data_IF_777359909758
#
_entry.id   IF_777359909758
#
_cell.length_a   1.000
_cell.length_b   1.000
_cell.length_c   1.000
_cell.angle_alpha   90.00
_cell.angle_beta   90.00
_cell.angle_gamma   90.00
#
_symmetry.space_group_name_H-M   'P 1'
#
loop_
_entity.id
_entity.type
_entity.pdbx_description
1 polymer ?
#
# COMPACT_ATOMS: atom_id res chain seq x y z
N UNK A 1 0.27 17.05 21.09
CA UNK A 1 0.06 17.41 19.77
C UNK A 1 -1.21 18.19 18.98
N UNK A 2 -1.31 19.05 19.40
CA UNK A 2 -2.53 19.70 18.69
C UNK A 2 -3.68 19.27 19.87
N UNK A 3 -3.64 19.12 21.14
CA UNK A 3 -4.62 18.63 22.12
C UNK A 3 -4.83 17.38 22.15
N UNK A 4 -3.67 16.39 21.17
CA UNK A 4 -3.66 15.01 21.30
C UNK A 4 -2.36 14.27 22.58
N UNK A 5 -2.54 13.57 23.37
CA UNK A 5 -1.45 13.26 24.35
C UNK A 5 -1.17 12.20 23.91
N UNK A 6 0.17 11.80 23.22
CA UNK A 6 1.15 10.94 22.74
C UNK A 6 1.97 10.32 23.74
N UNK A 7 1.75 8.74 23.57
CA UNK A 7 2.49 8.06 25.06
C UNK A 7 3.58 6.91 23.74
N UNK A 8 4.84 7.84 23.35
CA UNK A 8 5.65 6.88 23.24
C UNK A 8 6.23 6.02 23.71
N UNK A 9 6.44 4.43 23.37
CA UNK A 9 7.12 3.37 24.35
C UNK A 9 8.58 3.19 23.28
N UNK A 10 9.25 2.86 24.52
CA UNK A 10 10.61 2.35 23.89
C UNK A 10 10.52 1.35 22.70
N UNK A 11 11.38 1.21 22.19
CA UNK A 11 11.47 0.11 20.55
C UNK A 11 12.49 -0.37 19.93
N UNK A 12 12.71 -1.52 20.15
CA UNK A 12 14.15 -1.79 19.44
C UNK A 12 14.51 -1.22 18.46
N UNK A 13 15.85 -0.75 18.26
CA UNK A 13 16.46 -0.09 17.01
C UNK A 13 17.04 -1.03 15.96
N UNK A 14 17.60 -0.59 15.16
CA UNK A 14 18.53 -1.54 13.84
C UNK A 14 18.15 -2.64 13.28
N UNK A 15 16.27 -2.37 13.06
CA UNK A 15 15.76 -3.38 12.63
C UNK A 15 15.70 -3.72 10.86
N UNK A 16 16.24 -2.36 10.20
CA UNK A 16 15.90 -2.66 8.95
C UNK A 16 16.65 -3.77 8.13
N UNK A 17 17.97 -3.86 8.73
CA UNK A 17 18.40 -5.11 8.86
C UNK A 17 18.96 -6.44 9.11
N UNK A 18 17.38 -6.89 10.06
CA UNK A 18 17.35 -8.27 10.48
C UNK A 18 16.03 -8.24 10.43
N UNK A 19 15.56 -9.56 10.31
CA UNK A 19 14.29 -9.78 10.15
C UNK A 19 13.88 -10.44 11.46
N UNK A 20 15.28 -11.11 12.57
CA UNK A 20 15.11 -11.24 13.87
C UNK A 20 14.60 -10.15 14.85
N UNK A 21 15.58 -9.07 14.79
CA UNK A 21 15.37 -7.70 15.14
C UNK A 21 13.99 -7.04 14.86
N UNK A 22 13.06 -7.33 13.13
CA UNK A 22 11.60 -6.88 13.21
C UNK A 22 10.98 -7.46 14.17
N UNK A 23 10.95 -8.82 14.31
CA UNK A 23 9.62 -9.56 15.12
C UNK A 23 10.22 -9.03 16.42
N UNK A 24 11.40 -9.14 16.89
CA UNK A 24 11.87 -8.44 18.19
C UNK A 24 10.81 -7.13 18.45
N UNK A 25 11.15 -6.37 17.60
CA UNK A 25 10.40 -4.85 17.71
C UNK A 25 8.78 -4.85 17.82
N UNK A 26 8.25 -5.97 17.08
CA UNK A 26 7.21 -6.22 17.58
C UNK A 26 6.74 -6.99 18.46
N UNK A 27 7.40 -7.94 19.39
CA UNK A 27 7.09 -8.13 20.66
C UNK A 27 7.66 -6.90 21.60
N UNK A 28 7.87 -6.69 21.52
CA UNK A 28 8.62 -5.22 22.51
C UNK A 28 7.05 -4.54 22.84
N UNK A 29 6.88 -4.28 21.10
CA UNK A 29 5.64 -2.89 21.23
C UNK A 29 4.28 -4.23 22.16
N UNK A 30 4.22 -5.34 21.72
CA UNK A 30 3.49 -5.93 21.97
C UNK A 30 3.10 -6.09 23.48
N UNK A 31 4.46 -6.33 24.34
CA UNK A 31 4.51 -6.41 25.41
C UNK A 31 4.21 -4.81 26.11
N UNK A 32 5.27 -3.97 26.17
CA UNK A 32 5.15 -2.98 26.30
C UNK A 32 4.01 -1.61 26.25
N UNK A 33 3.11 -2.18 25.32
CA UNK A 33 2.07 -1.44 24.71
C UNK A 33 1.08 -2.09 25.60
N UNK A 34 1.10 -3.02 26.05
CA UNK A 34 0.00 -4.31 27.00
C UNK A 34 0.03 -3.72 28.18
N UNK A 35 1.25 -3.56 28.74
CA UNK A 35 1.75 -2.63 30.06
C UNK A 35 1.11 -1.44 29.95
N UNK A 36 1.35 -0.41 28.99
CA UNK A 36 1.08 0.69 29.05
C UNK A 36 -0.78 0.71 29.56
N UNK A 37 -1.19 -0.18 28.26
CA UNK A 37 -2.71 -0.01 28.21
C UNK A 37 -3.27 -0.60 29.44
N UNK A 38 -2.47 -0.78 30.69
CA UNK A 38 -3.23 -1.41 31.51
C UNK A 38 -3.59 -0.02 32.45
N UNK A 39 -2.29 0.49 32.33
CA UNK A 39 -2.30 2.11 33.37
C UNK A 39 -3.34 2.93 32.82
N UNK A 40 -3.51 2.91 31.66
CA UNK A 40 -3.85 4.10 31.08
C UNK A 40 -5.37 3.64 30.34
N UNK A 41 -5.70 2.75 30.36
CA UNK A 41 -6.55 1.89 29.14
C UNK A 41 -8.48 2.51 30.06
N UNK A 42 -8.34 2.70 31.45
CA UNK A 42 -9.27 2.68 32.59
C UNK A 42 -9.86 4.15 32.08
N UNK A 43 -9.26 5.42 31.46
CA UNK A 43 -9.23 6.54 31.56
C UNK A 43 -10.18 7.06 30.19
N UNK A 44 -10.30 6.11 29.43
CA UNK A 44 -10.61 6.01 28.06
C UNK A 44 -11.82 5.47 28.00
N UNK A 45 -12.88 5.98 27.00
CA UNK A 45 -14.69 5.30 26.96
C UNK A 45 -14.37 4.36 25.64
N UNK A 46 -13.40 4.80 24.42
CA UNK A 46 -13.24 4.11 23.72
C UNK A 46 -11.95 3.74 22.86
N UNK A 47 -11.93 2.59 22.33
CA UNK A 47 -10.25 2.28 21.93
C UNK A 47 -10.57 2.49 19.96
N UNK A 48 -9.45 3.13 19.69
CA UNK A 48 -9.35 2.92 18.02
C UNK A 48 -8.23 2.11 17.76
N UNK A 49 -8.18 1.56 17.28
CA UNK A 49 -6.89 0.80 16.82
C UNK A 49 -6.42 0.71 15.19
N UNK A 50 -5.65 1.17 14.60
CA UNK A 50 -5.11 1.47 13.40
C UNK A 50 -4.13 0.41 13.08
N UNK A 51 -4.23 -0.78 12.37
CA UNK A 51 -3.85 -1.76 11.95
C UNK A 51 -3.16 -1.25 10.83
N UNK A 52 -1.76 -1.22 10.74
CA UNK A 52 -1.20 -0.87 9.42
C UNK A 52 0.02 -1.95 9.39
N UNK A 53 0.20 -3.09 10.37
CA UNK A 53 0.87 -4.29 9.85
C UNK A 53 0.67 -5.06 11.06
N UNK A 54 1.72 -5.70 11.77
CA UNK A 54 1.34 -7.07 12.13
C UNK A 54 0.31 -6.85 12.91
N UNK A 55 -0.72 -7.65 13.24
CA UNK A 55 -1.67 -7.71 14.36
C UNK A 55 -0.98 -7.76 15.44
N UNK A 56 -0.19 -8.19 16.15
CA UNK A 56 0.50 -8.20 17.54
C UNK A 56 0.23 -6.77 18.35
N UNK A 57 1.11 -5.54 17.27
CA UNK A 57 0.52 -4.39 17.59
C UNK A 57 -0.91 -3.78 18.00
N UNK A 58 -1.74 -4.25 18.11
CA UNK A 58 -3.38 -4.40 18.41
C UNK A 58 -3.56 -5.21 19.50
N UNK A 59 -2.80 -6.01 20.30
CA UNK A 59 -2.85 -6.48 21.60
C UNK A 59 -3.65 -5.48 22.86
N UNK A 60 -2.56 -4.62 22.73
CA UNK A 60 -2.94 -3.25 23.96
C UNK A 60 -4.49 -2.81 23.82
N UNK A 61 -5.00 -3.16 22.85
CA UNK A 61 -6.23 -2.60 22.28
C UNK A 61 -7.48 -3.67 23.22
N UNK A 62 -6.95 -4.97 22.70
CA UNK A 62 -7.60 -6.14 23.39
C UNK A 62 -7.39 -6.37 24.96
N UNK A 63 -5.97 -5.85 25.64
CA UNK A 63 -6.03 -5.86 26.86
C UNK A 63 -6.94 -5.20 27.39
N UNK A 64 -7.13 -3.56 27.05
CA UNK A 64 -8.52 -2.56 27.53
C UNK A 64 -9.25 -2.96 27.29
N UNK A 65 -10.13 -4.17 26.38
CA UNK A 65 -11.35 -4.96 26.05
C UNK A 65 -11.62 -5.33 27.10
N UNK A 66 -10.76 -6.50 27.29
CA UNK A 66 -10.84 -7.46 28.67
C UNK A 66 -10.56 -7.09 29.70
N UNK A 67 -9.75 -5.80 30.33
CA UNK A 67 -10.19 -5.60 31.44
C UNK A 67 -11.10 -4.70 31.82
N UNK A 68 -11.24 -3.40 31.08
CA UNK A 68 -11.94 -2.31 31.42
C UNK A 68 -13.12 -2.59 30.58
N UNK A 69 -14.02 -3.08 29.60
CA UNK A 69 -15.03 -3.54 29.21
C UNK A 69 -15.09 -2.40 27.92
N UNK A 70 -14.03 -1.90 27.53
CA UNK A 70 -14.45 -0.29 26.98
C UNK A 70 -14.91 -1.46 24.90
N UNK A 71 -15.48 -0.74 24.63
CA UNK A 71 -15.70 -0.71 23.29
C UNK A 71 -14.45 -0.48 22.26
N UNK A 72 -13.99 -1.37 21.46
CA UNK A 72 -12.71 -1.49 21.07
C UNK A 72 -12.82 -1.37 19.25
N UNK A 73 -12.79 -1.12 18.43
CA UNK A 73 -12.49 -0.67 16.92
C UNK A 73 -11.30 -1.28 16.50
N UNK A 74 -11.48 -1.79 15.38
CA UNK A 74 -10.14 -2.28 14.59
C UNK A 74 -10.19 -1.40 13.01
N UNK A 75 -9.68 -0.54 12.90
CA UNK A 75 -9.53 -0.83 11.43
C UNK A 75 -8.03 -1.37 10.71
N UNK A 76 -8.67 -2.18 9.96
CA UNK A 76 -7.76 -3.17 9.49
C UNK A 76 -6.88 -3.11 8.27
N UNK A 77 -5.69 -2.67 7.96
CA UNK A 77 -4.92 -2.43 6.43
C UNK A 77 -4.48 -3.38 6.62
N UNK A 78 -3.85 -4.74 6.77
CA UNK A 78 -3.40 -5.97 6.74
C UNK A 78 -4.61 -6.88 7.14
N UNK A 79 -4.09 -8.14 6.57
CA UNK A 79 -4.88 -9.28 7.03
C UNK A 79 -4.19 -10.44 7.29
N UNK A 80 -3.83 -10.57 8.18
CA UNK A 80 -3.74 -11.86 8.93
C UNK A 80 -4.07 -13.24 9.10
N UNK A 81 -3.86 -14.46 8.70
CA UNK A 81 -2.37 -14.62 8.37
C UNK A 81 -1.96 -14.46 7.07
N UNK A 82 -2.81 -13.62 5.87
CA UNK A 82 -2.02 -14.12 4.68
C UNK A 82 -1.20 -13.24 4.33
N UNK A 83 -1.19 -12.21 4.63
CA UNK A 83 -0.03 -11.25 4.70
C UNK A 83 1.62 -11.76 5.24
N UNK A 84 1.15 -12.55 6.48
CA UNK A 84 2.38 -13.06 6.81
C UNK A 84 3.44 -14.08 5.76
N UNK A 85 2.48 -14.55 5.03
CA UNK A 85 3.13 -15.42 4.23
C UNK A 85 3.18 -14.66 2.74
N UNK A 86 2.24 -14.20 2.41
CA UNK A 86 2.76 -12.88 1.40
C UNK A 86 3.97 -12.62 1.09
N UNK A 87 4.46 -12.14 2.54
CA UNK A 87 5.98 -11.27 3.19
C UNK A 87 6.61 -12.28 3.24
N UNK A 88 6.71 -14.22 2.93
CA UNK A 88 7.65 -14.82 2.82
C UNK A 88 8.08 -16.02 4.20
N UNK A 89 7.10 -15.69 4.79
CA UNK A 89 7.32 -16.72 5.74
C UNK A 89 6.60 -17.91 5.41
N UNK A 90 7.09 -19.33 5.66
CA UNK A 90 6.88 -20.55 5.23
C UNK A 90 5.14 -21.11 6.04
N UNK A 91 4.99 -21.42 4.96
CA UNK A 91 3.25 -21.85 5.86
C UNK A 91 3.22 -23.45 5.97
N UNK A 92 4.13 -23.40 7.33
CA UNK A 92 4.17 -25.00 7.96
C UNK A 92 2.81 -25.00 9.05
N UNK A 93 2.09 -25.80 9.53
CA UNK A 93 1.12 -26.46 9.82
C UNK A 93 1.38 -26.18 11.42
N UNK A 94 2.54 -25.99 11.97
CA UNK A 94 2.79 -25.42 13.94
C UNK A 94 2.31 -24.25 13.39
N UNK A 95 3.03 -23.37 12.77
CA UNK A 95 2.81 -21.95 12.57
C UNK A 95 1.77 -21.55 12.21
N UNK A 96 0.91 -22.09 11.28
CA UNK A 96 -0.13 -21.89 10.85
C UNK A 96 -1.38 -22.58 11.66
N UNK A 97 -1.58 -23.53 12.95
CA UNK A 97 -1.90 -23.53 13.64
C UNK A 97 -1.90 -22.19 15.12
N UNK A 98 -0.97 -22.02 15.10
CA UNK A 98 -0.59 -20.74 16.65
C UNK A 98 -1.53 -19.51 15.66
N UNK A 99 -1.22 -19.01 14.16
CA UNK A 99 -1.66 -17.79 13.86
C UNK A 99 -3.08 -17.72 13.99
N UNK A 100 -3.84 -18.81 13.47
CA UNK A 100 -4.92 -18.82 13.16
C UNK A 100 -5.47 -18.88 14.52
N UNK A 101 -5.16 -19.63 15.56
CA UNK A 101 -5.63 -19.66 16.85
C UNK A 101 -5.33 -17.80 17.55
N UNK A 102 -4.06 -17.47 17.24
CA UNK A 102 -3.82 -15.59 17.56
C UNK A 102 -4.83 -15.15 16.71
N UNK A 103 -5.22 -15.28 15.65
CA UNK A 103 -6.30 -14.28 14.54
C UNK A 103 -7.50 -14.35 15.18
N UNK A 104 -7.98 -15.53 15.37
CA UNK A 104 -9.18 -15.63 16.11
C UNK A 104 -9.44 -15.17 17.94
N UNK A 105 -8.21 -15.04 18.39
CA UNK A 105 -8.17 -14.67 19.84
C UNK A 105 -8.27 -12.99 19.60
N UNK A 106 -8.18 -12.49 18.75
CA UNK A 106 -7.62 -10.82 18.46
C UNK A 106 -8.82 -10.58 18.18
N UNK A 107 -9.45 -10.83 17.09
CA UNK A 107 -10.49 -10.57 16.75
C UNK A 107 -12.64 -10.70 17.30
N UNK A 108 -11.96 -12.34 18.31
CA UNK A 108 -13.02 -12.67 19.40
C UNK A 108 -13.33 -11.25 20.40
N UNK A 109 -11.88 -10.48 20.56
CA UNK A 109 -11.72 -9.53 21.91
C UNK A 109 -12.02 -8.11 21.53
N UNK A 110 -12.87 -7.89 20.02
CA UNK A 110 -12.92 -6.81 19.38
C UNK A 110 -14.78 -6.41 19.58
N UNK A 111 -15.04 -5.41 19.10
CA UNK A 111 -16.31 -4.42 18.77
C UNK A 111 -17.27 -4.32 17.80
N UNK A 112 -15.69 -3.88 16.88
CA UNK A 112 -16.39 -3.35 15.75
C UNK A 112 -15.13 -3.53 14.63
N UNK A 113 -15.31 -4.04 13.12
CA UNK A 113 -14.32 -3.75 12.46
C UNK A 113 -14.17 -2.73 11.49
N UNK A 114 -13.63 -1.70 10.96
CA UNK A 114 -13.32 -1.27 9.79
C UNK A 114 -12.22 -1.62 8.89
N UNK A 115 -13.03 -1.81 7.81
CA UNK A 115 -11.91 -2.71 6.34
C UNK A 115 -11.77 -1.46 5.66
N UNK A 116 -9.92 -1.44 5.01
CA UNK A 116 -9.89 -0.34 4.17
C UNK A 116 -10.35 -0.88 2.58
N UNK A 117 -10.32 -2.35 2.57
CA UNK A 117 -10.79 -2.81 1.19
C UNK A 117 -11.99 -4.01 1.38
N UNK A 118 -12.51 -3.56 0.42
CA UNK A 118 -14.39 -4.11 0.47
C UNK A 118 -13.18 -5.95 0.53
N UNK A 119 -12.80 -6.49 -0.09
CA UNK A 119 -12.53 -8.20 -0.48
C UNK A 119 -11.88 -8.22 1.39
N UNK A 120 -11.45 -7.58 1.76
CA UNK A 120 -11.17 -8.09 3.31
C UNK A 120 -12.10 -9.02 4.45
N UNK A 121 -13.27 -8.59 3.83
CA UNK A 121 -14.75 -8.61 4.40
C UNK A 121 -14.24 -10.37 4.52
N UNK A 122 -14.21 -10.93 3.19
CA UNK A 122 -14.07 -12.54 3.09
C UNK A 122 -12.90 -13.49 3.30
N UNK A 123 -11.79 -12.76 3.86
CA UNK A 123 -10.82 -13.10 4.70
C UNK A 123 -11.03 -13.14 5.86
N UNK A 124 -11.88 -12.21 6.51
CA UNK A 124 -11.56 -12.27 8.11
C UNK A 124 -12.64 -12.72 8.84
N UNK A 125 -13.70 -12.93 7.46
CA UNK A 125 -14.89 -13.86 7.98
C UNK A 125 -14.68 -15.12 8.95
N UNK A 126 -13.53 -16.05 8.53
CA UNK A 126 -12.93 -17.05 9.54
C UNK A 126 -12.99 -16.61 11.06
N UNK A 127 -12.29 -15.84 11.20
CA UNK A 127 -11.63 -15.01 12.50
C UNK A 127 -12.38 -14.66 13.26
N UNK A 128 -13.53 -13.61 13.13
CA UNK A 128 -14.65 -12.99 13.46
C UNK A 128 -15.90 -14.06 13.97
N UNK A 129 -16.68 -13.65 15.08
CA UNK A 129 -17.49 -14.01 15.64
C UNK A 129 -18.38 -13.46 14.83
N UNK A 130 -20.01 -14.49 14.85
CA UNK A 130 -20.82 -14.06 14.08
C UNK A 130 -21.37 -12.74 14.50
N UNK A 131 -22.09 -12.07 13.64
CA UNK A 131 -22.75 -10.94 13.79
C UNK A 131 -21.84 -9.50 14.11
N UNK A 132 -20.18 -9.89 14.22
CA UNK A 132 -19.48 -8.65 14.57
C UNK A 132 -19.63 -8.01 12.55
N UNK A 133 -19.94 -6.56 12.91
CA UNK A 133 -20.68 -5.67 11.55
C UNK A 133 -19.23 -5.31 11.42
N UNK A 134 -19.27 -5.60 10.18
CA UNK A 134 -17.73 -4.65 9.26
C UNK A 134 -18.64 -3.26 8.81
N UNK A 135 -17.40 -2.25 8.83
CA UNK A 135 -17.60 -1.04 8.42
C UNK A 135 -16.59 -0.54 6.88
N UNK A 136 -16.61 -0.55 5.75
CA UNK A 136 -15.84 -0.02 4.93
C UNK A 136 -15.97 1.38 5.57
N UNK A 137 -14.33 1.68 5.03
CA UNK A 137 -13.59 2.96 5.30
C UNK A 137 -11.99 2.80 4.70
N UNK A 138 -12.34 3.18 3.26
CA UNK A 138 -11.19 3.40 2.16
C UNK A 138 -10.50 4.35 3.49
N UNK A 139 -8.90 4.41 2.75
CA UNK A 139 -7.91 5.07 3.29
C UNK A 139 -8.50 6.62 2.15
N UNK A 140 -7.91 7.46 3.11
CA UNK A 140 -8.30 8.80 2.32
C UNK A 140 -7.12 9.34 1.55
N UNK A 141 -7.40 10.14 0.67
CA UNK A 141 -6.51 10.63 -0.38
C UNK A 141 -5.66 11.55 0.70
N UNK A 142 -4.23 12.05 0.62
CA UNK A 142 -3.33 12.81 0.93
C UNK A 142 -3.86 14.50 0.16
N UNK A 143 -4.27 15.22 0.95
CA UNK A 143 -4.31 16.57 0.75
C UNK A 143 -3.01 17.33 0.02
N UNK A 144 -3.20 16.91 -1.42
CA UNK A 144 -1.96 17.46 -2.42
C UNK A 144 -2.60 18.84 -2.91
N UNK A 145 -1.43 19.66 -2.85
CA UNK A 145 -1.24 20.90 -3.32
C UNK A 145 -1.05 20.57 -4.98
N UNK A 146 -2.76 20.59 -5.14
CA UNK A 146 -2.45 20.48 -7.11
C UNK A 146 -1.96 21.18 -7.83
N UNK A 147 -1.95 22.77 -7.57
CA UNK A 147 -1.50 23.83 -8.04
C UNK A 147 0.04 24.11 -7.75
N UNK A 148 0.67 23.64 -7.07
CA UNK A 148 2.26 23.48 -7.03
C UNK A 148 2.97 23.36 -8.53
N UNK A 149 4.26 24.20 -8.74
CA UNK A 149 4.96 23.84 -10.11
C UNK A 149 5.62 22.39 -10.25
N UNK A 150 5.23 21.55 -11.50
CA UNK A 150 5.54 20.46 -11.27
C UNK A 150 7.43 20.26 -11.17
N UNK A 151 8.25 19.30 -11.07
CA UNK A 151 9.19 19.42 -11.07
C UNK A 151 10.01 18.98 -12.93
N UNK A 152 11.04 18.96 -13.17
CA UNK A 152 11.51 18.50 -14.79
C UNK A 152 12.09 17.23 -14.38
N UNK A 153 11.07 16.23 -14.67
CA UNK A 153 11.57 14.58 -14.93
C UNK A 153 12.91 14.41 -15.71
N UNK A 154 12.64 14.98 -17.33
CA UNK A 154 13.62 14.68 -18.24
C UNK A 154 12.99 16.23 -18.87
N UNK A 155 13.97 16.26 -19.93
CA UNK A 155 13.71 17.53 -21.28
C UNK A 155 13.77 16.49 -22.51
N UNK A 156 14.45 15.48 -22.23
CA UNK A 156 14.31 14.81 -24.03
C UNK A 156 13.24 13.68 -24.00
N UNK A 157 12.63 13.18 -22.93
CA UNK A 157 11.66 11.88 -22.98
C UNK A 157 10.31 12.71 -22.42
N UNK A 158 9.54 11.54 -23.59
CA UNK A 158 7.89 12.71 -23.64
C UNK A 158 7.36 11.88 -23.08
N UNK A 159 6.86 11.23 -22.35
CA UNK A 159 6.31 9.90 -21.46
C UNK A 159 7.16 9.52 -20.12
N UNK A 160 6.03 9.68 -18.86
CA UNK A 160 6.85 10.14 -17.63
C UNK A 160 5.89 8.69 -16.70
N UNK A 161 6.66 7.49 -16.83
CA UNK A 161 5.85 6.23 -16.01
C UNK A 161 6.45 7.09 -14.27
N UNK A 162 5.88 6.96 -13.50
CA UNK A 162 6.12 7.11 -11.71
C UNK A 162 5.70 6.21 -10.85
N UNK A 163 5.93 5.49 -10.16
CA UNK A 163 5.71 4.60 -9.49
C UNK A 163 6.35 5.46 -7.94
N UNK A 164 5.53 5.26 -7.40
CA UNK A 164 5.90 5.96 -5.49
C UNK A 164 5.44 5.01 -4.46
N UNK A 165 7.10 4.97 -3.49
CA UNK A 165 6.20 4.26 -2.44
C UNK A 165 7.29 3.23 -1.98
N UNK A 166 6.77 2.37 -0.76
CA UNK A 166 8.41 1.48 -0.26
C UNK A 166 8.78 0.84 -1.65
N UNK A 167 10.05 0.25 -1.77
CA UNK A 167 10.60 -0.61 -2.56
C UNK A 167 11.10 -1.88 -1.72
N UNK A 168 9.97 -2.97 -1.70
CA UNK A 168 10.07 -4.05 -1.33
C UNK A 168 10.08 -5.03 -2.62
N UNK A 169 9.94 -6.37 -2.10
CA UNK A 169 9.80 -7.42 -3.40
C UNK A 169 8.15 -7.85 -3.76
N UNK A 170 6.94 -7.18 -3.16
CA UNK A 170 5.61 -7.67 -3.46
C UNK A 170 5.23 -6.27 -4.00
N UNK A 171 6.16 -5.21 -4.08
CA UNK A 171 5.55 -3.93 -5.59
C UNK A 171 5.62 -4.47 -6.68
N UNK A 172 6.69 -5.74 -6.73
CA UNK A 172 6.94 -6.16 -8.31
C UNK A 172 7.28 -5.36 -8.89
N UNK A 173 8.45 -4.61 -8.70
CA UNK A 173 8.54 -3.63 -9.80
C UNK A 173 9.94 -3.86 -10.18
N UNK A 174 10.30 -5.55 -10.03
CA UNK A 174 11.67 -6.51 -11.24
C UNK A 174 10.83 -7.01 -12.54
N UNK A 175 9.55 -7.20 -11.99
CA UNK A 175 8.50 -7.25 -13.76
C UNK A 175 8.39 -6.01 -14.22
N UNK A 176 8.21 -5.04 -13.45
CA UNK A 176 8.18 -3.46 -14.11
C UNK A 176 9.21 -2.95 -15.10
N UNK A 177 10.49 -3.17 -14.50
CA UNK A 177 11.69 -2.92 -14.96
C UNK A 177 12.24 -4.09 -16.34
N UNK A 178 11.95 -5.29 -15.88
CA UNK A 178 12.32 -5.90 -17.33
C UNK A 178 11.28 -5.85 -18.33
N UNK A 179 10.10 -5.58 -17.93
CA UNK A 179 8.79 -4.88 -19.46
C UNK A 179 9.38 -3.84 -19.94
N UNK A 180 9.81 -2.63 -19.11
CA UNK A 180 10.41 -1.89 -19.52
C UNK A 180 11.72 -1.80 -20.53
N UNK A 181 12.54 -2.69 -19.98
CA UNK A 181 14.25 -2.72 -21.21
C UNK A 181 13.30 -4.00 -21.90
N UNK A 182 12.19 -4.50 -22.51
CA UNK A 182 11.95 -4.95 -23.11
C UNK A 182 10.97 -4.05 -24.44
N UNK A 183 11.09 -2.73 -24.14
CA UNK A 183 10.32 -1.96 -24.91
C UNK A 183 11.24 -1.79 -26.48
N UNK A 184 11.11 -1.89 -27.50
CA UNK A 184 12.00 -1.50 -28.54
C UNK A 184 12.53 -0.01 -28.34
N UNK A 185 14.04 0.08 -28.84
CA UNK A 185 14.34 1.34 -28.50
C UNK A 185 13.56 2.66 -29.31
N UNK A 186 12.87 2.26 -29.93
CA UNK A 186 12.22 3.54 -30.30
C UNK A 186 11.21 4.32 -28.94
N UNK A 187 10.34 3.12 -28.35
CA UNK A 187 9.68 3.08 -27.52
C UNK A 187 10.38 3.91 -26.43
N UNK A 188 11.43 2.73 -26.07
CA UNK A 188 12.45 3.49 -24.69
C UNK A 188 12.99 4.81 -24.78
N UNK A 189 13.45 5.53 -25.86
CA UNK A 189 13.24 6.75 -26.89
C UNK A 189 12.52 8.03 -26.09
N UNK A 190 11.33 7.50 -26.06
CA UNK A 190 10.06 8.63 -25.54
C UNK A 190 9.92 8.47 -24.83
N UNK A 191 10.42 7.68 -23.30
CA UNK A 191 9.94 6.95 -22.24
C UNK A 191 11.06 7.44 -21.13
N UNK A 192 10.12 7.91 -19.77
CA UNK A 192 11.54 7.07 -18.90
C UNK A 192 10.26 6.48 -17.51
N UNK A 193 11.03 5.81 -17.32
CA UNK A 193 10.52 5.21 -15.84
C UNK A 193 11.44 5.66 -14.62
N UNK A 194 10.47 6.23 -13.48
CA UNK A 194 11.11 6.64 -12.80
C UNK A 194 10.28 6.13 -11.27
N UNK A 195 11.73 6.02 -10.41
CA UNK A 195 11.09 4.93 -8.94
C UNK A 195 11.16 6.03 -7.69
N UNK A 196 10.70 5.96 -7.51
CA UNK A 196 10.38 6.99 -6.06
C UNK A 196 10.20 5.82 -4.84
N UNK A 197 11.32 6.44 -3.57
CA UNK A 197 11.44 5.88 -2.41
C UNK A 197 12.53 4.90 -2.00
N UNK A 198 12.13 4.01 -1.23
CA UNK A 198 13.16 3.32 -0.59
C UNK A 198 12.71 2.12 -0.02
N UNK A 199 13.72 0.81 0.06
CA UNK A 199 13.57 -0.72 0.27
C UNK A 199 14.19 -1.65 0.45
N UNK A 200 14.14 -2.81 0.66
CA UNK A 200 14.77 -3.74 0.79
C UNK A 200 15.15 -4.15 -0.29
N UNK A 201 14.18 -4.14 -1.40
CA UNK A 201 15.03 -4.43 -2.72
C UNK A 201 15.64 -3.23 -3.61
N UNK A 202 15.64 -2.29 -3.37
CA UNK A 202 16.47 -1.10 -4.16
C UNK A 202 17.90 -1.38 -4.91
N UNK A 203 18.75 -2.51 -3.88
CA UNK A 203 19.74 -2.39 -4.36
C UNK A 203 19.98 -3.28 -5.14
N UNK A 204 18.86 -4.35 -5.40
CA UNK A 204 18.57 -5.59 -6.69
C UNK A 204 18.06 -5.20 -8.17
N UNK A 205 17.04 -4.26 -7.69
CA UNK A 205 16.20 -3.05 -8.81
C UNK A 205 17.54 -2.33 -9.53
N UNK A 206 18.37 -1.48 -8.51
CA UNK A 206 19.54 -0.79 -9.62
C UNK A 206 20.07 -2.18 -10.33
N UNK A 207 20.57 -2.95 -9.97
CA UNK A 207 21.60 -4.02 -10.87
C UNK A 207 20.81 -4.42 -12.27
N UNK A 208 18.99 -4.62 -11.90
CA UNK A 208 18.71 -5.00 -12.82
C UNK A 208 18.08 -4.05 -14.02
N UNK A 209 18.15 -3.02 -13.17
CA UNK A 209 18.49 -1.98 -14.25
C UNK A 209 19.62 -1.41 -15.31
N UNK A 210 20.49 -2.51 -14.80
CA UNK A 210 21.52 -2.36 -15.63
C UNK A 210 22.24 -1.05 -16.30
N UNK A 211 22.27 0.48 -15.50
CA UNK A 211 22.32 1.49 -16.03
C UNK A 211 21.82 1.99 -17.07
N UNK A 212 20.01 1.48 -16.88
CA UNK A 212 19.55 1.74 -18.38
C UNK A 212 19.38 3.39 -18.21
N UNK A 213 19.70 4.50 -18.30
CA UNK A 213 19.68 5.79 -18.29
C UNK A 213 18.33 6.75 -18.56
N UNK A 214 17.07 5.51 -18.63
CA UNK A 214 15.74 5.79 -18.79
C UNK A 214 15.00 5.25 -17.39
N UNK A 215 15.60 4.28 -16.72
CA UNK A 215 15.15 4.33 -15.45
C UNK A 215 15.87 4.89 -14.20
N UNK A 216 14.98 5.80 -13.68
CA UNK A 216 15.72 6.70 -12.57
C UNK A 216 14.98 6.55 -11.17
N UNK A 217 16.06 5.91 -10.04
CA UNK A 217 15.87 5.99 -9.17
C UNK A 217 15.79 7.62 -8.30
N UNK A 218 14.90 8.13 -8.08
CA UNK A 218 15.01 9.16 -7.35
C UNK A 218 15.12 9.17 -5.52
N UNK A 219 15.13 8.31 -5.11
CA UNK A 219 15.46 7.66 -3.92
C UNK A 219 14.16 8.16 -3.15
N UNK A 220 14.20 8.56 -1.66
CA UNK A 220 13.39 8.51 -0.70
C UNK A 220 12.94 10.21 -0.70
N UNK A 221 11.91 10.19 -0.73
CA UNK A 221 11.53 12.16 -0.99
C UNK A 221 10.42 12.39 0.14
N UNK A 222 10.43 13.77 0.46
CA UNK A 222 9.49 14.00 1.63
C UNK A 222 8.16 14.48 0.95
N UNK A 223 7.01 14.39 1.69
CA UNK A 223 5.73 13.94 1.27
C UNK A 223 5.38 15.54 0.73
N UNK A 224 5.61 16.44 1.09
CA UNK A 224 5.05 17.66 0.54
C UNK A 224 6.11 17.86 -1.02
N UNK A 225 6.98 17.53 -1.85
CA UNK A 225 7.66 17.43 -3.22
C UNK A 225 6.64 16.13 -3.51
N UNK A 226 5.83 14.98 -3.50
CA UNK A 226 5.40 13.83 -3.70
C UNK A 226 4.74 14.57 -4.74
N UNK A 227 3.73 15.63 -4.60
CA UNK A 227 2.53 16.32 -5.68
C UNK A 227 3.69 16.89 -6.86
N UNK A 228 4.56 17.41 -7.03
CA UNK A 228 5.62 18.01 -7.90
C UNK A 228 5.95 16.74 -8.94
N UNK A 229 6.19 15.68 -8.30
CA UNK A 229 6.20 14.61 -9.08
C UNK A 229 5.05 13.63 -9.99
N UNK A 230 3.85 13.47 -8.83
CA UNK A 230 2.75 12.91 -9.48
C UNK A 230 2.26 13.91 -10.38
N UNK A 231 2.60 15.12 -10.27
CA UNK A 231 1.96 16.38 -11.64
C UNK A 231 2.84 16.10 -12.68
N UNK A 232 4.03 15.86 -12.66
CA UNK A 232 5.04 16.00 -13.67
C UNK A 232 4.99 14.34 -14.74
N UNK A 233 4.56 13.47 -13.88
CA UNK A 233 4.04 12.24 -14.62
C UNK A 233 2.85 12.26 -15.83
N UNK A 234 3.00 11.19 -16.72
CA UNK A 234 1.79 11.13 -17.33
C UNK A 234 1.32 9.64 -16.84
N UNK A 235 1.95 8.69 -15.96
CA UNK A 235 1.15 7.74 -15.76
C UNK A 235 1.94 7.34 -14.61
N UNK A 236 0.83 7.19 -13.11
CA UNK A 236 1.39 6.40 -12.34
C UNK A 236 1.05 5.12 -11.78
N UNK A 237 1.96 4.31 -11.57
CA UNK A 237 2.26 2.88 -11.76
C UNK A 237 1.22 2.61 -9.79
N UNK A 238 0.39 1.47 -9.88
CA UNK A 238 0.53 0.89 -8.52
C UNK A 238 0.53 -0.43 -9.49
N UNK A 239 1.51 -1.20 -8.61
CA UNK A 239 1.76 -2.94 -8.93
C UNK A 239 1.85 -3.67 -7.35
N UNK A 240 1.48 -5.12 -7.18
CA UNK A 240 1.78 -6.05 -6.06
C UNK A 240 1.84 -7.42 -6.93
N UNK A 241 2.58 -8.21 -6.50
CA UNK A 241 3.06 -9.64 -7.08
C UNK A 241 1.67 -10.19 -6.88
N UNK A 242 1.03 -11.06 -8.05
CA UNK A 242 0.44 -11.83 -7.76
C UNK A 242 0.03 -13.19 -6.76
N UNK A 243 -0.27 -12.62 -5.53
CA UNK A 243 -0.65 -12.98 -4.84
C UNK A 243 -2.18 -12.83 -4.32
N UNK A 244 -2.95 -14.02 -3.68
CA UNK A 244 -4.12 -13.96 -3.16
C UNK A 244 -4.56 -12.90 -2.12
N UNK A 245 -3.82 -12.22 -1.34
CA UNK A 245 -3.83 -11.14 -0.94
C UNK A 245 -3.74 -10.20 -1.14
N UNK A 246 -3.10 -9.74 -2.02
CA UNK A 246 -3.26 -8.59 -2.91
C UNK A 246 -4.33 -8.49 -3.94
N UNK A 247 -4.97 -9.64 -4.12
CA UNK A 247 -6.16 -9.44 -5.23
C UNK A 247 -6.95 -9.05 -4.28
N UNK A 248 -7.09 -8.92 -3.07
CA UNK A 248 -8.52 -7.95 -2.34
C UNK A 248 -7.67 -7.16 -1.45
N UNK A 249 -6.01 -6.29 -2.10
CA UNK A 249 -5.82 -5.11 -1.03
C UNK A 249 -5.83 -4.02 -2.34
N UNK A 250 -6.12 -2.85 -1.40
CA UNK A 250 -6.13 -1.62 -2.43
C UNK A 250 -5.24 -0.83 -1.78
N UNK A 251 -4.07 -1.06 -1.80
CA UNK A 251 -2.93 -0.05 -1.40
C UNK A 251 -3.03 1.57 -1.74
N UNK A 252 -2.78 2.00 -0.35
CA UNK A 252 -3.12 3.68 -0.27
C UNK A 252 -2.81 4.34 -1.22
N UNK A 253 -1.43 3.94 -1.69
CA UNK A 253 -1.36 4.84 -2.94
C UNK A 253 -2.29 5.72 -3.80
N UNK A 254 -3.16 4.25 -4.33
CA UNK A 254 -4.21 4.20 -5.21
C UNK A 254 -5.39 6.09 -4.80
N UNK A 255 -5.35 6.03 -4.09
CA UNK A 255 -5.99 7.15 -2.93
C UNK A 255 -5.24 8.09 -3.78
N UNK A 256 -3.99 8.98 -3.11
CA UNK A 256 -2.86 9.78 -3.85
C UNK A 256 -3.28 9.67 -5.11
N UNK A 257 -3.21 9.14 -5.69
CA UNK A 257 -2.89 8.57 -7.43
C UNK A 257 -4.18 9.16 -8.35
N UNK A 258 -5.76 9.09 -7.58
CA UNK A 258 -6.85 9.61 -7.68
C UNK A 258 -6.87 11.05 -7.68
N UNK A 259 -6.23 11.60 -6.64
CA UNK A 259 -6.51 12.83 -5.81
C UNK A 259 -5.45 13.76 -6.67
N UNK A 260 -4.43 12.86 -7.50
CA UNK A 260 -3.54 13.66 -8.03
C UNK A 260 -4.13 13.95 -9.53
N UNK A 261 -4.62 13.60 -9.90
CA UNK A 261 -5.86 13.59 -10.93
C UNK A 261 -5.02 12.96 -12.24
N UNK A 262 -4.03 12.04 -12.15
CA UNK A 262 -3.46 11.45 -12.78
C UNK A 262 -3.78 9.81 -13.70
N UNK A 263 -3.88 9.68 -15.11
CA UNK A 263 -4.01 8.26 -15.51
C UNK A 263 -3.01 6.87 -14.86
N UNK A 264 -3.93 6.19 -14.10
CA UNK A 264 -3.28 5.34 -13.21
C UNK A 264 -2.54 3.76 -14.17
N UNK A 265 -1.26 3.34 -14.27
CA UNK A 265 -1.15 2.20 -14.65
C UNK A 265 -1.78 0.88 -13.60
N UNK A 266 -2.16 0.22 -13.25
CA UNK A 266 -2.38 -0.83 -12.70
C UNK A 266 -2.09 -1.82 -12.89
N UNK A 267 -0.75 -2.29 -12.50
CA UNK A 267 0.06 -3.42 -12.90
C UNK A 267 0.01 -4.99 -11.26
N UNK A 268 -1.81 -4.88 -11.44
CA UNK A 268 -2.16 -5.91 -10.17
C UNK A 268 -3.59 -6.42 -10.41
N UNK A 269 -4.06 -7.61 -9.85
CA UNK A 269 -4.91 -7.99 -9.79
C UNK A 269 -6.01 -7.81 -8.83
N UNK A 270 -7.11 -8.18 -9.16
CA UNK A 270 -8.46 -7.54 -7.71
C UNK A 270 -8.98 -6.43 -7.59
N UNK A 271 -9.38 -6.14 -6.77
CA UNK A 271 -9.93 -4.98 -5.97
C UNK A 271 -9.43 -3.61 -6.47
N UNK A 272 -8.21 -3.75 -6.50
CA UNK A 272 -7.42 -2.54 -6.96
C UNK A 272 -7.68 -2.20 -8.46
N UNK A 273 -7.56 -3.60 -9.56
CA UNK A 273 -7.57 -3.34 -10.85
C UNK A 273 -9.19 -3.12 -11.26
N UNK A 274 -9.86 -3.88 -10.57
CA UNK A 274 -11.65 -3.04 -10.39
C UNK A 274 -11.85 -1.86 -10.52
N UNK A 275 -11.24 -1.07 -9.40
CA UNK A 275 -11.60 -0.24 -9.30
C UNK A 275 -10.98 1.02 -10.12
N UNK A 276 -9.96 0.44 -11.20
CA UNK A 276 -9.44 1.42 -11.90
C UNK A 276 -9.60 1.33 -13.72
N UNK A 277 -10.20 -0.25 -14.02
CA UNK A 277 -11.36 -0.72 -14.68
C UNK A 277 -12.59 0.23 -14.71
N UNK A 278 -13.61 -0.05 -13.48
CA UNK A 278 -15.19 0.01 -13.62
C UNK A 278 -15.29 1.94 -13.26
N UNK A 279 -13.88 2.50 -12.93
CA UNK A 279 -14.37 3.85 -12.92
C UNK A 279 -13.31 4.46 -13.90
N UNK A 280 -12.68 3.66 -14.78
CA UNK A 280 -12.14 4.17 -16.26
C UNK A 280 -10.77 5.10 -15.65
N UNK A 281 -10.13 5.00 -15.02
CA UNK A 281 -9.15 5.77 -14.07
C UNK A 281 -7.61 5.52 -14.96
N UNK A 282 -7.66 4.43 -15.78
CA UNK A 282 -6.56 4.41 -16.65
C UNK A 282 -6.19 3.13 -17.46
N UNK A 283 -5.38 2.45 -17.52
CA UNK A 283 -4.95 0.32 -17.76
C UNK A 283 -4.57 -0.02 -16.96
N UNK A 284 -5.56 -1.51 -17.25
CA UNK A 284 -4.95 -2.21 -16.19
C UNK A 284 -3.92 -3.59 -17.30
N UNK A 285 -2.91 -4.45 -16.19
CA UNK A 285 -2.20 -5.72 -16.81
C UNK A 285 -2.05 -6.28 -16.00
N UNK A 286 -1.99 -8.13 -15.97
CA UNK A 286 -1.89 -8.80 -15.13
C UNK A 286 0.13 -8.68 -14.78
N UNK A 287 -0.02 -9.01 -13.76
CA UNK A 287 1.12 -8.27 -13.21
C UNK A 287 2.53 -9.32 -13.31
N UNK A 288 1.92 -10.43 -13.51
CA UNK A 288 2.79 -11.79 -13.72
C UNK A 288 3.13 -11.82 -15.36
N UNK A 289 3.00 -10.67 -16.15
CA UNK A 289 2.75 -10.88 -17.69
C UNK A 289 3.66 -9.96 -18.18
N UNK A 290 5.16 -10.31 -18.41
CA UNK A 290 6.20 -9.26 -18.62
C UNK A 290 5.87 -8.89 -19.74
N UNK A 291 5.99 -10.09 -20.78
CA UNK A 291 5.27 -9.15 -22.53
C UNK A 291 3.92 -7.77 -22.27
N UNK A 292 3.20 -8.76 -21.53
CA UNK A 292 2.21 -7.98 -21.66
C UNK A 292 2.45 -6.59 -20.93
N UNK A 293 2.70 -6.11 -20.00
CA UNK A 293 3.51 -5.31 -19.27
C UNK A 293 4.15 -4.04 -20.44
N UNK A 294 4.79 -4.94 -20.67
CA UNK A 294 5.50 -4.10 -22.17
C UNK A 294 4.81 -3.30 -23.46
N UNK A 295 3.78 -4.11 -23.51
CA UNK A 295 2.85 -3.75 -24.81
C UNK A 295 2.11 -2.90 -24.21
N UNK A 296 1.40 -2.96 -22.96
CA UNK A 296 0.78 -1.81 -22.11
C UNK A 296 1.96 -0.50 -22.06
N UNK A 297 3.06 -0.50 -21.54
CA UNK A 297 3.65 0.81 -21.79
C UNK A 297 4.13 1.34 -23.12
N UNK A 298 4.20 0.74 -24.21
CA UNK A 298 3.54 1.15 -25.68
C UNK A 298 2.72 1.30 -26.08
N UNK A 299 1.46 1.06 -25.82
CA UNK A 299 -0.08 1.96 -26.00
C UNK A 299 -0.12 2.86 -24.65
N UNK A 300 0.26 2.84 -23.87
CA UNK A 300 0.75 4.48 -23.20
C UNK A 300 1.63 5.61 -23.95
N UNK A 301 2.87 5.08 -24.06
CA UNK A 301 3.58 5.36 -25.35
C UNK A 301 3.06 6.60 -26.50
N UNK A 302 1.99 5.49 -26.83
CA UNK A 302 1.24 5.59 -28.20
C UNK A 302 -0.10 6.75 -28.02
N UNK A 303 -0.48 6.76 -26.95
CA UNK A 303 -1.95 7.09 -26.83
C UNK A 303 -1.75 8.79 -26.72
N UNK A 304 -3.14 9.18 -27.49
CA UNK A 304 -3.61 10.25 -27.62
C UNK A 304 -3.57 11.36 -26.07
N UNK A 305 -3.29 12.73 -26.41
CA UNK A 305 -3.77 13.49 -25.39
C UNK A 305 -5.07 13.40 -24.59
N UNK A 306 -6.00 13.41 -25.88
CA UNK A 306 -7.27 13.80 -25.88
C UNK A 306 -7.47 11.98 -24.41
N UNK A 307 -7.48 10.90 -24.94
CA UNK A 307 -7.38 10.03 -24.23
C UNK A 307 -7.02 10.05 -22.67
N UNK A 308 -5.60 10.50 -22.45
CA UNK A 308 -5.05 10.60 -21.32
C UNK A 308 -6.00 11.33 -20.44
N UNK A 309 -6.50 12.58 -20.82
CA UNK A 309 -7.32 13.34 -20.82
C UNK A 309 -8.64 13.20 -20.01
N UNK A 310 -9.30 11.90 -20.89
CA UNK A 310 -10.21 11.38 -20.12
C UNK A 310 -10.50 10.93 -19.04
N UNK A 311 -9.09 10.34 -18.88
CA UNK A 311 -8.76 9.34 -17.75
C UNK A 311 -8.36 10.61 -16.30
N UNK A 312 -8.07 11.39 -16.53
CA UNK A 312 -7.98 12.61 -15.42
C UNK A 312 -9.53 13.24 -15.01
N UNK A 313 -10.08 13.60 -15.91
CA UNK A 313 -11.33 14.09 -15.36
C UNK A 313 -12.17 12.98 -14.51
N UNK A 314 -11.66 11.44 -15.17
CA UNK A 314 -12.40 10.35 -14.35
C UNK A 314 -12.04 10.48 -12.50
N UNK A 315 -10.67 10.84 -12.68
CA UNK A 315 -9.59 10.67 -11.69
C UNK A 315 -10.52 12.08 -10.51
N UNK A 316 -10.45 13.11 -11.45
CA UNK A 316 -11.20 13.88 -10.15
C UNK A 316 -12.43 13.62 -9.93
N UNK A 317 -13.24 13.26 -10.93
CA UNK A 317 -14.74 12.91 -10.40
C UNK A 317 -14.81 12.33 -9.11
N UNK A 318 -13.90 10.95 -9.38
CA UNK A 318 -13.94 9.87 -7.91
C UNK A 318 -13.24 10.65 -6.82
N UNK A 319 -12.46 11.60 -7.01
CA UNK A 319 -11.78 12.07 -5.87
C UNK A 319 -12.70 13.12 -5.11
N UNK A 320 -13.68 13.67 -5.63
CA UNK A 320 -14.43 14.22 -4.67
C UNK A 320 -15.41 13.78 -4.53
N UNK A 321 -16.17 12.16 -4.72
CA UNK A 321 -17.06 11.67 -4.42
C UNK A 321 -16.69 10.35 -3.47
N UNK A 322 -15.71 10.19 -3.27
CA UNK A 322 -15.08 8.58 -2.57
C UNK A 322 -14.09 8.85 -1.59
N UNK A 323 -13.36 9.86 -2.13
CA UNK A 323 -11.96 9.87 -1.37
C UNK A 323 -11.70 11.31 -0.84
N UNK A 324 -12.93 12.37 -1.01
CA UNK A 324 -12.75 13.32 -0.03
C UNK A 324 -12.87 13.28 1.44
#
# INVERSE_FOLDING_TARGET
YKGINIFRLHAVTGYKDSAIKKILKYINFMIFGSIAAIFIGRRYDYVFGFNLGPLTDMLPAVVIRKLYKKPTMLWVQDVWPDSVYAYGFKKIKVLSAFLDVFVKFMYHNITAIAISSKGFESKLKPYIKKGLRFSYAPNWADDLDIDIAPIVLSKTQKVHFTFAGNIGKVQNLENIINAFCLLPNEYQKKAQLNIIGDGSNLVNLKKLSNNNPRIVFHGKQVREDMAKFYKASDFLIVSLIDESIFSVTVPAKIQSYIAAKKPILAIINGDTADIVKDNHLGLHVDPSNISLISKVFEKCIDMSKSKKNSFTVNNDKLSQTTFS
#
